data_IF_776539698436
#
_entry.id   IF_776539698436
#
_cell.length_a   1.000
_cell.length_b   1.000
_cell.length_c   1.000
_cell.angle_alpha   90.00
_cell.angle_beta   90.00
_cell.angle_gamma   90.00
#
_symmetry.space_group_name_H-M   'P 1'
#
loop_
_entity.id
_entity.type
_entity.pdbx_description
1 polymer ?
#
# COMPACT_ATOMS: atom_id res chain seq x y z
N UNK A 1 -12.67 -23.40 13.68
CA UNK A 1 -11.53 -22.94 12.90
C UNK A 1 -10.80 -23.71 12.64
N UNK A 2 -10.33 -24.86 13.29
CA UNK A 2 -9.86 -26.50 12.57
C UNK A 2 -10.33 -26.51 11.02
N UNK A 3 -11.56 -27.13 11.20
CA UNK A 3 -12.63 -27.56 10.31
C UNK A 3 -12.28 -26.48 8.52
N UNK A 4 -12.41 -25.29 8.97
CA UNK A 4 -12.55 -24.59 7.67
C UNK A 4 -11.28 -24.11 6.96
N UNK A 5 -10.11 -24.00 7.41
CA UNK A 5 -9.24 -23.89 7.25
C UNK A 5 -8.22 -25.42 6.92
N UNK A 6 -8.20 -26.30 7.86
CA UNK A 6 -8.12 -27.93 7.36
C UNK A 6 -8.71 -27.81 5.70
N UNK A 7 -10.36 -27.36 5.30
CA UNK A 7 -11.05 -27.15 4.17
C UNK A 7 -10.63 -26.56 3.13
N UNK A 8 -9.82 -25.68 3.82
CA UNK A 8 -9.02 -24.80 2.44
C UNK A 8 -7.66 -25.28 2.31
N UNK A 9 -6.62 -25.37 3.37
CA UNK A 9 -5.72 -26.45 2.26
C UNK A 9 -6.05 -27.28 1.65
N UNK A 10 -7.18 -28.03 1.99
CA UNK A 10 -7.35 -29.56 0.73
C UNK A 10 -7.82 -29.03 -0.71
N UNK A 11 -8.19 -28.11 -0.47
CA UNK A 11 -8.70 -27.02 -1.60
C UNK A 11 -7.59 -26.37 -2.46
N UNK A 12 -6.27 -26.22 -1.77
CA UNK A 12 -5.13 -25.33 -2.32
C UNK A 12 -5.09 -25.72 -3.61
N UNK A 13 -4.58 -25.12 -4.48
CA UNK A 13 -3.47 -25.58 -5.82
C UNK A 13 -2.56 -25.87 -5.26
N UNK A 14 -1.92 -27.20 -5.59
CA UNK A 14 -1.03 -27.82 -5.50
C UNK A 14 0.61 -26.57 -6.02
N UNK A 15 1.66 -27.00 -5.27
CA UNK A 15 2.94 -26.67 -6.13
C UNK A 15 3.38 -26.84 -7.57
N UNK A 16 3.05 -25.83 -8.43
CA UNK A 16 3.74 -25.62 -9.57
C UNK A 16 5.67 -26.39 -9.57
N UNK A 17 6.13 -26.58 -10.77
CA UNK A 17 7.11 -26.97 -11.27
C UNK A 17 8.64 -26.13 -10.89
N UNK A 18 7.82 -24.32 -10.50
CA UNK A 18 8.49 -23.66 -10.28
C UNK A 18 9.17 -23.52 -9.32
N UNK A 19 10.81 -22.91 -8.92
CA UNK A 19 11.35 -22.79 -8.21
C UNK A 19 11.10 -21.54 -7.14
N UNK A 20 11.94 -21.09 -6.08
CA UNK A 20 12.11 -20.04 -5.12
C UNK A 20 12.03 -19.27 -6.08
N UNK A 21 13.07 -19.15 -6.95
CA UNK A 21 14.00 -17.83 -7.82
C UNK A 21 12.87 -17.60 -9.09
N UNK A 22 12.39 -19.16 -10.06
CA UNK A 22 11.24 -18.27 -10.56
C UNK A 22 10.10 -17.59 -10.25
N UNK A 23 9.75 -17.54 -8.77
CA UNK A 23 8.92 -17.38 -8.21
C UNK A 23 9.06 -15.98 -7.62
N UNK A 24 10.18 -15.31 -7.63
CA UNK A 24 11.28 -14.39 -6.99
C UNK A 24 10.85 -13.50 -8.26
N UNK A 25 11.50 -14.16 -9.34
CA UNK A 25 11.76 -13.19 -10.94
C UNK A 25 10.78 -12.89 -11.60
N UNK A 26 9.63 -13.22 -11.47
CA UNK A 26 8.12 -13.40 -11.98
C UNK A 26 6.94 -12.24 -10.61
N UNK A 27 6.46 -11.27 -12.00
CA UNK A 27 5.08 -10.52 -11.41
C UNK A 27 4.01 -10.83 -11.57
N UNK A 28 3.66 -12.27 -11.81
CA UNK A 28 2.45 -12.47 -12.41
C UNK A 28 1.54 -12.90 -10.44
N UNK A 29 0.47 -13.16 -10.81
CA UNK A 29 -0.54 -13.75 -10.00
C UNK A 29 -0.29 -15.09 -9.06
N UNK A 30 0.01 -15.20 -7.98
CA UNK A 30 -0.13 -16.48 -7.47
C UNK A 30 -1.07 -16.70 -6.36
N UNK A 31 -1.81 -18.05 -6.22
CA UNK A 31 -2.04 -18.64 -5.67
C UNK A 31 -1.89 -20.05 -5.01
N UNK A 32 -2.78 -20.80 -3.77
CA UNK A 32 -2.42 -21.74 -3.36
C UNK A 32 -0.99 -21.75 -2.47
N UNK A 33 -0.57 -23.06 -3.20
CA UNK A 33 0.96 -23.51 -2.50
C UNK A 33 2.35 -22.32 -2.73
N UNK A 34 2.21 -22.11 -4.28
CA UNK A 34 3.14 -20.95 -4.81
C UNK A 34 2.80 -19.89 -3.72
N UNK A 35 2.20 -19.38 -3.95
CA UNK A 35 1.96 -18.19 -2.85
C UNK A 35 2.21 -18.25 -1.59
N UNK A 36 2.12 -19.59 -1.13
CA UNK A 36 2.30 -19.64 0.07
C UNK A 36 3.72 -19.57 0.55
N UNK A 37 4.66 -20.88 -0.62
CA UNK A 37 6.11 -20.49 -0.57
C UNK A 37 6.49 -19.02 -0.93
N UNK A 38 6.42 -18.54 -1.40
CA UNK A 38 7.06 -17.17 -1.88
C UNK A 38 6.53 -16.41 -0.31
N UNK A 39 5.69 -16.62 0.48
CA UNK A 39 5.17 -15.62 1.79
C UNK A 39 6.20 -16.28 2.60
N UNK A 40 6.05 -17.87 2.74
CA UNK A 40 7.13 -18.18 3.67
C UNK A 40 8.49 -17.56 3.53
N UNK A 41 8.91 -17.89 2.48
CA UNK A 41 10.52 -17.37 2.08
C UNK A 41 10.61 -15.79 2.10
N UNK A 42 9.78 -14.92 1.71
CA UNK A 42 10.38 -13.40 2.14
C UNK A 42 10.02 -13.09 3.40
N UNK A 43 9.26 -13.94 4.67
CA UNK A 43 9.79 -14.27 6.27
C UNK A 43 10.87 -14.50 6.75
N UNK A 44 11.39 -15.34 5.89
CA UNK A 44 12.30 -16.33 6.00
C UNK A 44 13.30 -15.04 6.09
N UNK A 45 13.57 -14.58 4.69
CA UNK A 45 14.78 -13.97 3.98
C UNK A 45 14.43 -12.24 4.24
N UNK A 46 13.84 -11.49 5.13
CA UNK A 46 13.98 -10.36 4.67
C UNK A 46 14.74 -9.42 4.55
N UNK A 47 14.50 -8.01 4.27
CA UNK A 47 15.36 -7.16 3.86
C UNK A 47 16.33 -6.81 5.06
N UNK A 48 17.19 -6.41 5.55
CA UNK A 48 17.96 -6.74 6.81
C UNK A 48 18.95 -4.97 6.07
N UNK A 49 18.79 -4.34 6.54
CA UNK A 49 19.52 -2.85 6.27
C UNK A 49 20.69 -2.50 6.30
N UNK A 50 21.61 -3.47 7.60
CA UNK A 50 23.04 -2.99 7.42
C UNK A 50 23.50 -4.40 6.62
N UNK A 51 22.59 -5.30 6.03
CA UNK A 51 23.33 -6.11 4.68
C UNK A 51 23.29 -5.99 3.54
N UNK A 52 22.07 -5.61 2.73
CA UNK A 52 21.47 -4.88 1.71
C UNK A 52 21.67 -3.67 1.20
N UNK A 53 21.84 -2.66 2.10
CA UNK A 53 21.73 -0.96 1.65
C UNK A 53 22.84 -0.82 1.51
N UNK A 54 23.69 -1.21 0.16
CA UNK A 54 25.20 -0.94 0.25
C UNK A 54 25.48 -0.07 -1.22
N UNK A 55 24.38 0.04 -1.58
CA UNK A 55 24.68 1.00 -2.64
C UNK A 55 25.07 2.80 -2.25
N UNK A 56 25.00 3.72 -3.08
CA UNK A 56 25.13 5.10 -2.18
C UNK A 56 23.76 5.82 -1.43
N UNK A 57 22.84 4.96 -2.31
CA UNK A 57 21.34 5.70 -1.74
C UNK A 57 21.18 4.93 -0.15
N UNK A 58 21.07 3.82 -0.70
CA UNK A 58 20.92 2.71 0.42
C UNK A 58 21.77 3.61 2.01
N UNK A 59 23.33 3.74 1.73
CA UNK A 59 24.61 4.28 2.90
C UNK A 59 23.67 5.79 3.29
N UNK A 60 22.61 6.86 2.67
CA UNK A 60 22.21 7.25 2.90
C UNK A 60 20.89 7.33 3.57
N UNK A 61 20.08 6.33 3.57
CA UNK A 61 19.45 5.56 4.49
C UNK A 61 19.49 5.23 5.85
N UNK A 62 20.63 4.04 5.92
CA UNK A 62 21.64 3.90 6.96
C UNK A 62 21.96 5.27 7.77
N UNK A 63 22.44 6.27 7.00
CA UNK A 63 22.78 7.29 7.35
C UNK A 63 21.96 8.13 8.67
N UNK A 64 20.37 8.34 7.64
CA UNK A 64 19.46 8.94 8.55
C UNK A 64 19.05 7.78 9.69
N UNK A 65 18.63 6.67 9.56
CA UNK A 65 18.92 5.34 10.88
C UNK A 65 19.36 5.89 11.97
N UNK A 66 20.94 6.52 11.61
CA UNK A 66 21.68 6.89 12.55
C UNK A 66 21.44 8.28 13.47
N UNK A 67 20.68 9.11 12.66
CA UNK A 67 20.55 10.14 13.14
C UNK A 67 20.55 11.38 12.21
N UNK A 68 21.54 10.96 10.94
CA UNK A 68 21.49 11.99 10.25
C UNK A 68 20.79 12.38 7.95
N UNK A 69 19.63 12.72 9.10
CA UNK A 69 17.97 12.52 8.66
C UNK A 69 17.87 13.30 7.35
N UNK A 70 19.13 14.54 7.05
CA UNK A 70 18.92 15.04 5.76
C UNK A 70 20.14 14.27 4.90
N UNK A 71 20.97 13.52 4.44
CA UNK A 71 21.51 12.86 4.51
C UNK A 71 21.25 12.30 2.56
N UNK A 72 20.28 11.51 2.72
CA UNK A 72 18.75 11.47 0.95
C UNK A 72 19.03 12.43 0.86
N UNK A 73 18.57 13.41 1.24
CA UNK A 73 18.46 14.77 0.55
C UNK A 73 19.30 15.12 0.08
N UNK A 74 20.30 15.61 1.02
CA UNK A 74 21.18 16.43 0.59
C UNK A 74 22.12 15.74 -0.81
N UNK A 75 21.72 14.63 -0.68
CA UNK A 75 22.89 13.50 -1.62
C UNK A 75 21.91 13.74 -3.03
N UNK A 76 20.51 13.91 -2.72
CA UNK A 76 19.70 14.07 -3.90
C UNK A 76 19.65 15.15 -4.85
N UNK A 77 19.87 15.99 -4.19
CA UNK A 77 19.91 17.76 -4.57
C UNK A 77 21.47 17.46 -5.10
N UNK A 78 22.67 17.15 -4.52
CA UNK A 78 23.71 17.15 -5.11
C UNK A 78 23.96 16.33 -6.49
N UNK A 79 23.18 15.07 -6.61
CA UNK A 79 23.17 14.73 -8.11
C UNK A 79 22.48 15.54 -8.62
N UNK A 80 21.13 16.17 -8.74
CA UNK A 80 20.37 17.07 -9.35
C UNK A 80 21.79 17.91 -9.98
N UNK A 81 22.27 18.90 -9.11
CA UNK A 81 23.25 19.56 -9.44
C UNK A 81 24.63 19.14 -10.26
N UNK A 82 24.81 18.23 -10.04
CA UNK A 82 25.88 17.64 -10.98
C UNK A 82 25.46 17.08 -12.33
N UNK A 83 24.31 16.99 -12.14
CA UNK A 83 23.46 16.95 -14.08
C UNK A 83 22.72 17.62 -14.23
N UNK A 84 23.52 18.81 -13.93
CA UNK A 84 22.84 20.61 -14.87
C UNK A 84 21.35 21.08 -13.59
N UNK A 85 21.45 20.47 -13.44
CA UNK A 85 19.81 21.48 -12.31
C UNK A 85 19.04 21.85 -12.84
N UNK A 86 18.61 21.02 -13.99
CA UNK A 86 17.13 21.27 -14.82
C UNK A 86 16.32 20.00 -14.19
N UNK A 87 14.67 20.44 -14.24
CA UNK A 87 13.89 19.24 -14.69
C UNK A 87 14.47 17.91 -14.52
N UNK A 88 14.85 17.86 -16.06
CA UNK A 88 15.86 16.66 -16.55
C UNK A 88 16.73 15.89 -15.84
N UNK A 89 17.59 16.68 -15.00
CA UNK A 89 18.27 15.71 -13.97
C UNK A 89 17.91 15.68 -13.06
N UNK A 90 16.58 16.18 -12.46
CA UNK A 90 15.42 16.24 -11.08
C UNK A 90 14.83 15.12 -11.90
N UNK A 91 14.40 14.50 -13.04
CA UNK A 91 13.55 13.24 -13.32
C UNK A 91 14.42 11.96 -13.07
N UNK A 92 15.49 12.51 -13.67
CA UNK A 92 17.12 11.64 -13.96
C UNK A 92 17.22 10.73 -12.49
N UNK A 93 16.88 11.53 -11.22
CA UNK A 93 17.12 11.15 -9.86
C UNK A 93 16.00 10.72 -9.33
N UNK A 94 14.59 11.14 -9.66
CA UNK A 94 13.63 10.24 -9.66
C UNK A 94 13.51 9.37 -9.55
N UNK A 95 13.35 8.90 -11.24
CA UNK A 95 13.96 7.89 -11.80
C UNK A 95 14.79 6.79 -10.85
N UNK A 96 15.96 7.00 -10.36
CA UNK A 96 16.82 6.11 -9.64
C UNK A 96 16.28 5.69 -8.22
N UNK A 97 15.83 7.06 -7.55
CA UNK A 97 15.35 6.92 -6.42
C UNK A 97 14.00 5.35 -6.68
N UNK A 98 13.21 5.64 -7.73
CA UNK A 98 12.16 4.57 -7.76
C UNK A 98 12.56 3.28 -8.54
N UNK A 99 13.79 3.20 -9.16
CA UNK A 99 13.86 1.71 -9.55
C UNK A 99 14.69 1.22 -8.21
N UNK A 100 15.11 1.65 -7.20
CA UNK A 100 16.31 1.10 -6.52
C UNK A 100 15.13 -0.02 -5.69
N UNK A 101 15.75 -0.91 -5.64
CA UNK A 101 15.58 -2.58 -4.96
C UNK A 101 16.21 -2.86 -4.10
N UNK A 102 16.35 -3.27 -3.24
CA UNK A 102 16.85 -3.60 -1.92
C UNK A 102 16.70 -5.24 -0.97
N UNK A 103 17.66 -6.11 -1.84
CA UNK A 103 17.90 -7.56 -0.65
C UNK A 103 17.34 -8.36 -0.88
N UNK A 104 16.42 -9.30 -0.54
CA UNK A 104 15.96 -10.53 -1.13
C UNK A 104 14.63 -10.16 -1.72
N UNK A 105 14.00 -9.49 -0.85
CA UNK A 105 12.35 -9.25 -1.18
C UNK A 105 11.70 -8.01 -2.41
N UNK A 106 13.17 -7.86 -2.92
CA UNK A 106 12.78 -6.67 -4.03
C UNK A 106 12.40 -5.15 -3.26
N UNK A 107 13.00 -4.81 -2.12
CA UNK A 107 12.66 -3.87 -0.86
C UNK A 107 12.30 -2.70 -2.00
N UNK A 108 11.26 -1.88 -2.22
CA UNK A 108 11.24 0.40 -2.82
C UNK A 108 11.55 0.59 -1.94
N UNK A 109 11.78 2.08 -2.51
CA UNK A 109 12.62 3.09 -1.16
C UNK A 109 11.45 3.23 0.19
N UNK A 110 10.42 3.24 -0.26
CA UNK A 110 9.29 3.93 0.90
C UNK A 110 9.29 2.54 1.78
N UNK A 111 9.05 1.09 1.42
CA UNK A 111 9.19 0.13 2.32
C UNK A 111 10.66 -0.26 2.89
N UNK A 112 11.32 0.47 2.96
CA UNK A 112 12.64 0.42 3.53
C UNK A 112 12.62 1.40 4.86
N UNK A 113 11.88 3.07 4.61
CA UNK A 113 11.56 3.91 5.48
C UNK A 113 10.37 3.53 6.61
N UNK A 114 9.42 2.05 6.36
CA UNK A 114 8.41 1.94 7.34
C UNK A 114 8.82 1.06 8.45
N UNK A 115 9.44 0.17 8.38
CA UNK A 115 10.31 -0.24 9.69
C UNK A 115 10.81 0.41 10.55
N UNK A 116 11.49 1.47 10.06
CA UNK A 116 12.57 2.82 10.76
C UNK A 116 11.42 3.60 11.53
N UNK A 117 10.36 4.10 10.86
CA UNK A 117 9.30 4.44 11.92
C UNK A 117 8.67 3.56 12.75
N UNK A 118 8.90 2.64 12.73
CA UNK A 118 8.38 1.32 13.86
C UNK A 118 9.38 1.03 14.76
N UNK A 119 10.47 1.37 14.86
CA UNK A 119 11.67 1.07 15.21
C UNK A 119 12.05 2.45 15.81
N UNK A 120 12.14 3.24 15.79
CA UNK A 120 12.42 4.70 16.05
C UNK A 120 11.41 5.69 16.42
N UNK A 121 10.54 5.59 17.37
CA UNK A 121 9.40 6.51 17.30
C UNK A 121 9.51 7.85 17.94
N UNK A 122 10.77 8.33 18.40
CA UNK A 122 11.15 9.78 18.92
C UNK A 122 11.50 10.21 17.60
N UNK A 123 12.36 9.59 16.55
CA UNK A 123 12.27 9.99 15.06
C UNK A 123 11.37 10.11 13.94
N UNK A 124 10.23 9.88 14.06
CA UNK A 124 9.03 9.85 13.64
C UNK A 124 8.66 11.36 12.58
N UNK A 125 9.13 12.34 13.18
CA UNK A 125 8.91 13.38 12.00
C UNK A 125 10.47 13.80 11.18
N UNK A 126 11.39 13.60 11.69
CA UNK A 126 12.80 13.54 10.89
C UNK A 126 12.23 12.06 9.72
N UNK A 127 12.16 10.94 10.40
CA UNK A 127 11.74 10.09 9.40
C UNK A 127 10.67 10.77 8.16
N UNK A 128 9.56 10.98 8.47
CA UNK A 128 8.50 11.16 7.90
C UNK A 128 8.89 12.82 7.21
N UNK A 129 9.93 13.54 7.25
CA UNK A 129 10.39 14.82 6.74
C UNK A 129 11.36 13.85 5.62
N UNK A 130 11.59 12.68 5.53
CA UNK A 130 12.27 11.96 4.61
C UNK A 130 11.32 11.24 3.81
N UNK A 131 10.18 10.93 4.03
CA UNK A 131 9.18 10.23 2.98
C UNK A 131 8.30 11.59 2.05
N UNK A 132 8.58 13.21 2.66
CA UNK A 132 7.76 13.78 2.75
C UNK A 132 8.67 14.49 1.44
N UNK A 133 9.54 14.28 1.32
CA UNK A 133 10.90 14.80 0.53
C UNK A 133 10.72 13.95 -0.76
N UNK A 134 10.70 12.84 -0.59
CA UNK A 134 10.61 12.03 -1.91
C UNK A 134 9.32 12.10 -2.61
N UNK A 135 8.53 12.03 -1.98
CA UNK A 135 6.56 11.88 -2.27
C UNK A 135 6.44 13.03 -2.89
N UNK A 136 6.67 14.29 -2.44
CA UNK A 136 6.10 15.66 -2.93
C UNK A 136 7.03 16.47 -3.27
N UNK A 137 8.51 16.74 -2.87
CA UNK A 137 9.37 17.15 -3.55
C UNK A 137 9.88 16.52 -4.82
N UNK A 138 10.31 15.32 -4.50
CA UNK A 138 11.03 14.69 -5.53
C UNK A 138 10.14 13.96 -6.53
N UNK A 139 9.01 13.86 -5.78
CA UNK A 139 8.17 13.72 -6.77
C UNK A 139 8.25 11.80 -6.96
N UNK A 140 8.83 11.63 -6.44
CA UNK A 140 9.16 9.62 -6.15
C UNK A 140 7.60 8.98 -6.61
N UNK A 141 7.42 8.31 -7.18
CA UNK A 141 6.32 7.72 -7.44
C UNK A 141 5.98 6.27 -6.22
N UNK A 142 5.18 6.35 -5.56
CA UNK A 142 5.04 5.52 -4.16
C UNK A 142 4.01 4.26 -4.73
N UNK A 143 3.98 3.22 -5.82
CA UNK A 143 3.46 2.44 -6.78
C UNK A 143 5.20 1.62 -6.72
N UNK A 144 5.75 1.72 -6.26
CA UNK A 144 7.04 0.43 -6.06
C UNK A 144 6.76 -0.55 -5.11
N UNK A 145 6.66 -1.83 -5.75
CA UNK A 145 6.34 -3.34 -5.62
C UNK A 145 7.49 -3.89 -4.96
N UNK A 146 7.35 -4.73 -3.66
CA UNK A 146 8.22 -5.78 -3.13
C UNK A 146 7.79 -7.25 -3.85
N UNK A 147 8.54 -8.11 -3.64
CA UNK A 147 8.65 -9.84 -4.44
C UNK A 147 7.25 -9.90 -4.02
N UNK A 148 6.41 -9.50 -2.71
CA UNK A 148 4.98 -10.05 -3.19
C UNK A 148 4.03 -9.14 -3.36
N UNK A 149 4.50 -8.25 -4.21
CA UNK A 149 3.15 -7.21 -5.19
C UNK A 149 2.64 -6.09 -4.23
N UNK A 150 3.28 -6.07 -3.33
CA UNK A 150 3.02 -5.22 -1.91
C UNK A 150 2.99 -3.82 -2.52
N UNK A 151 2.80 -2.59 -2.29
CA UNK A 151 3.45 -1.66 -1.87
C UNK A 151 3.81 -1.10 -0.67
N UNK A 152 4.43 0.32 0.00
CA UNK A 152 4.70 0.78 0.98
C UNK A 152 3.38 1.28 1.68
N UNK A 153 2.62 1.48 0.98
CA UNK A 153 1.70 1.82 1.63
C UNK A 153 0.40 0.22 2.16
N UNK A 154 0.50 -0.46 1.08
CA UNK A 154 -0.05 -1.59 1.65
C UNK A 154 0.29 -2.01 3.24
N UNK A 155 1.25 -2.33 3.60
CA UNK A 155 2.47 -2.44 4.40
C UNK A 155 1.92 -1.70 5.46
N UNK A 156 1.85 -0.17 5.38
CA UNK A 156 1.54 0.53 6.37
C UNK A 156 0.76 0.76 7.43
N UNK A 157 -0.32 -0.36 6.80
CA UNK A 157 -2.01 0.05 7.41
C UNK A 157 -2.47 -0.92 7.85
N UNK A 158 -1.60 -2.65 7.26
CA UNK A 158 -1.76 -4.05 7.18
C UNK A 158 -2.35 -4.43 8.35
N UNK A 159 -1.96 -4.03 9.68
CA UNK A 159 -1.56 -3.79 10.81
C UNK A 159 -0.68 -5.13 11.84
N UNK A 160 -0.18 -5.48 10.25
CA UNK A 160 0.71 -6.93 10.63
C UNK A 160 1.69 -6.68 9.57
N UNK A 161 2.71 -5.72 9.83
CA UNK A 161 3.32 -5.90 11.61
C UNK A 161 3.22 -4.27 12.06
N UNK A 162 2.56 -3.55 10.98
CA UNK A 162 2.70 -1.93 10.79
C UNK A 162 1.41 -1.50 11.08
N UNK A 163 1.23 -0.12 11.81
CA UNK A 163 0.04 1.02 11.95
C UNK A 163 1.09 2.09 11.71
N UNK A 164 0.96 2.81 10.61
CA UNK A 164 1.78 4.19 10.63
C UNK A 164 0.61 4.55 9.48
N UNK A 165 -0.68 5.07 9.93
CA UNK A 165 -1.05 6.12 9.48
C UNK A 165 -1.02 7.61 8.96
N UNK A 166 -0.05 8.43 9.60
CA UNK A 166 0.62 9.64 9.17
C UNK A 166 1.41 9.27 7.98
N UNK A 167 2.33 8.24 7.90
CA UNK A 167 2.97 7.75 6.81
C UNK A 167 2.16 7.07 5.54
N UNK A 168 1.24 6.27 5.48
CA UNK A 168 0.45 5.73 4.82
C UNK A 168 -0.38 7.35 3.76
N UNK A 169 -1.07 9.05 4.84
CA UNK A 169 -1.56 9.55 4.34
C UNK A 169 -0.45 10.56 3.32
N UNK A 170 0.77 10.19 3.55
CA UNK A 170 1.80 10.96 2.75
C UNK A 170 1.90 10.26 1.80
N UNK A 171 2.07 9.02 1.32
CA UNK A 171 1.75 8.18 0.48
C UNK A 171 0.41 8.30 -0.47
N UNK A 172 -0.88 8.22 -0.14
CA UNK A 172 -1.85 8.53 -0.61
C UNK A 172 -2.26 9.84 -1.01
N UNK A 173 -1.93 10.51 -0.34
CA UNK A 173 -1.53 12.07 -0.83
C UNK A 173 -0.83 12.69 -1.82
N UNK A 174 0.72 11.77 -2.47
CA UNK A 174 1.47 11.61 -3.41
C UNK A 174 0.66 10.60 -4.23
N UNK A 175 -0.29 10.36 -4.35
CA UNK A 175 -1.04 9.36 -5.13
C UNK A 175 -0.99 7.84 -5.41
N UNK A 176 -1.22 7.35 -3.97
CA UNK A 176 -0.60 5.91 -4.44
C UNK A 176 -2.06 5.50 -3.71
N UNK A 177 -2.57 4.16 -4.45
CA UNK A 177 -3.90 3.59 -4.49
C UNK A 177 -3.89 2.16 -3.14
N UNK A 178 -5.23 3.04 -2.16
CA UNK A 178 -5.31 1.67 -1.04
C UNK A 178 -5.78 0.45 -2.04
N UNK A 179 -6.20 0.68 -3.27
CA UNK A 179 -6.74 -1.03 -3.85
C UNK A 179 -5.71 -1.69 -4.78
N UNK A 180 -4.58 -1.05 -4.60
CA UNK A 180 -3.54 -1.47 -5.31
C UNK A 180 -3.25 -2.91 -4.60
N UNK A 181 -3.83 -3.86 -5.51
CA UNK A 181 -3.39 -5.43 -5.11
C UNK A 181 -2.00 -5.84 -5.31
N UNK A 182 -1.71 -7.04 -4.45
CA UNK A 182 -0.47 -7.79 -4.47
C UNK A 182 -0.57 -8.46 -5.39
N UNK A 183 0.14 -9.59 -5.13
CA UNK A 183 0.50 -10.91 -6.43
C UNK A 183 -0.75 -11.93 -5.77
N UNK A 184 -1.01 -11.66 -4.60
CA UNK A 184 -2.32 -12.94 -4.37
C UNK A 184 -3.90 -12.38 -4.79
N UNK A 185 -3.74 -11.26 -5.37
CA UNK A 185 -5.08 -10.18 -5.79
C UNK A 185 -5.92 -9.66 -4.23
N UNK A 186 -4.87 -9.51 -3.10
CA UNK A 186 -5.34 -9.57 -2.15
C UNK A 186 -4.92 -7.42 -1.25
N UNK A 187 -5.90 -6.96 -0.97
CA UNK A 187 -6.30 -5.53 -0.92
C UNK A 187 -5.12 -5.25 0.73
N UNK A 188 -4.86 -4.41 1.15
CA UNK A 188 -4.22 -4.21 2.57
C UNK A 188 -5.41 -4.91 3.44
N UNK A 189 -6.77 -4.30 3.07
CA UNK A 189 -7.83 -4.63 3.90
C UNK A 189 -8.09 -6.23 4.18
N UNK A 190 -7.28 -6.86 3.34
CA UNK A 190 -7.51 -8.58 3.33
C UNK A 190 -6.95 -8.84 4.66
N UNK A 191 -5.65 -8.47 4.84
CA UNK A 191 -5.07 -8.17 5.92
C UNK A 191 -5.62 -7.67 7.74
N UNK A 192 -5.97 -6.65 7.35
CA UNK A 192 -6.54 -6.11 8.36
C UNK A 192 -7.59 -6.71 8.92
N UNK A 193 -8.58 -7.45 7.73
CA UNK A 193 -9.74 -8.11 8.75
C UNK A 193 -9.38 -9.44 9.08
N UNK A 194 -8.23 -9.65 8.94
CA UNK A 194 -7.91 -10.94 9.41
C UNK A 194 -7.00 -10.67 11.07
N UNK A 195 -7.77 -9.84 11.81
CA UNK A 195 -7.86 -9.66 13.12
C UNK A 195 -6.86 -10.83 14.00
N UNK A 196 -5.90 -10.75 14.84
CA UNK A 196 -5.14 -11.87 16.11
C UNK A 196 -6.43 -12.16 16.72
N UNK A 197 -7.09 -12.86 17.07
CA UNK A 197 -8.52 -13.65 17.54
C UNK A 197 -8.06 -13.56 19.40
N UNK A 198 -6.80 -13.16 19.87
CA UNK A 198 -6.60 -13.14 21.09
C UNK A 198 -5.80 -12.02 21.37
N UNK A 199 -5.94 -11.10 20.35
CA UNK A 199 -5.05 -9.69 20.62
C UNK A 199 -5.94 -8.71 20.38
N UNK A 200 -5.54 -7.54 20.60
CA UNK A 200 -6.13 -5.78 20.64
C UNK A 200 -6.28 -5.89 19.23
N UNK A 201 -7.66 -5.89 18.87
CA UNK A 201 -8.46 -5.57 17.28
C UNK A 201 -9.16 -4.29 17.36
N UNK A 202 -8.33 -2.89 18.23
CA UNK A 202 -8.91 -1.45 17.72
C UNK A 202 -7.87 -0.94 16.78
N UNK A 203 -6.96 -1.33 16.80
CA UNK A 203 -5.80 -1.07 15.03
C UNK A 203 -6.33 -1.45 14.00
N UNK A 204 -6.93 -2.72 14.18
CA UNK A 204 -7.49 -3.34 13.03
C UNK A 204 -9.02 -2.30 12.69
N UNK A 205 -9.94 -2.53 13.40
CA UNK A 205 -10.76 -1.13 13.22
C UNK A 205 -10.35 -0.14 13.27
N UNK A 206 -10.11 0.84 13.52
CA UNK A 206 -9.15 1.62 13.30
C UNK A 206 -8.88 1.92 11.72
N UNK A 207 -7.83 1.02 10.99
CA UNK A 207 -7.21 0.72 9.92
C UNK A 207 -8.17 0.60 8.88
N UNK A 208 -9.33 -0.23 9.34
CA UNK A 208 -10.48 -0.99 8.37
C UNK A 208 -11.07 0.27 8.21
N UNK A 209 -11.60 1.75 9.30
CA UNK A 209 -12.27 2.88 8.97
C UNK A 209 -11.34 3.61 7.78
N UNK A 210 -10.10 3.76 8.38
CA UNK A 210 -8.85 4.33 7.61
C UNK A 210 -9.22 4.15 5.98
N UNK A 211 -8.62 2.65 5.89
CA UNK A 211 -9.20 2.20 4.65
C UNK A 211 -10.57 2.89 3.75
N UNK A 212 -11.42 2.31 4.31
CA UNK A 212 -12.83 2.78 3.73
C UNK A 212 -13.17 4.51 3.50
N UNK A 213 -12.54 4.74 4.90
CA UNK A 213 -12.83 6.89 4.08
C UNK A 213 -11.78 7.01 2.80
N UNK A 214 -10.52 6.24 2.76
CA UNK A 214 -9.78 6.33 1.52
C UNK A 214 -10.23 5.78 0.35
N UNK A 215 -11.60 5.39 0.26
CA UNK A 215 -12.41 4.32 -0.79
C UNK A 215 -11.47 2.98 -0.87
N UNK A 216 -11.12 2.11 -0.18
CA UNK A 216 -10.78 1.10 -0.09
C UNK A 216 -12.06 -0.07 -0.91
N UNK A 217 -12.26 -0.56 -1.54
CA UNK A 217 -13.00 -1.79 -2.14
C UNK A 217 -13.02 -2.93 -1.18
N UNK A 218 -13.97 -3.24 -0.61
CA UNK A 218 -14.40 -4.55 0.32
C UNK A 218 -15.04 -5.48 -0.68
N UNK A 219 -15.86 -5.49 -1.52
CA UNK A 219 -15.86 -6.65 -2.59
C UNK A 219 -15.36 -7.68 -3.74
N UNK A 220 -14.14 -7.06 -3.93
CA UNK A 220 -13.63 -7.70 -5.15
C UNK A 220 -12.89 -8.89 -3.78
N UNK A 221 -12.63 -9.86 -4.79
CA UNK A 221 -12.02 -11.10 -4.38
C UNK A 221 -10.70 -10.77 -4.86
N UNK A 222 -9.64 -11.82 -3.70
CA UNK A 222 -8.21 -12.09 -3.82
C UNK A 222 -8.69 -13.32 -4.15
N UNK A 223 -7.02 -14.59 -4.60
CA UNK A 223 -7.16 -15.36 -5.22
C UNK A 223 -7.55 -16.59 -4.63
N UNK A 224 -7.88 -16.76 -3.36
CA UNK A 224 -8.37 -17.38 -2.53
C UNK A 224 -9.99 -17.18 -2.48
N UNK A 225 -10.79 -16.34 -3.45
CA UNK A 225 -12.21 -16.31 -3.09
C UNK A 225 -12.72 -15.12 -2.28
N UNK A 226 -12.10 -14.82 -1.44
CA UNK A 226 -12.08 -14.29 -0.35
C UNK A 226 -12.47 -12.69 -1.00
N UNK A 227 -13.31 -12.29 -0.09
CA UNK A 227 -13.47 -10.28 -0.50
C UNK A 227 -13.26 -9.90 1.45
N UNK A 228 -13.03 -8.46 1.68
CA UNK A 228 -12.81 -8.15 2.52
C UNK A 228 -13.85 -8.10 3.39
N UNK A 229 -14.70 -8.13 2.81
CA UNK A 229 -16.42 -8.24 3.75
C UNK A 229 -17.40 -9.77 3.97
N UNK A 230 -16.63 -10.71 2.79
CA UNK A 230 -17.10 -12.05 3.53
C UNK A 230 -15.68 -12.18 4.61
N UNK A 231 -14.89 -11.48 4.72
CA UNK A 231 -13.69 -11.86 6.12
C UNK A 231 -14.64 -10.85 7.04
N UNK A 232 -14.61 -9.76 6.91
CA UNK A 232 -15.31 -9.26 8.40
C UNK A 232 -16.40 -9.81 8.98
N UNK A 233 -17.43 -10.39 7.71
CA UNK A 233 -18.54 -11.27 8.15
C UNK A 233 -18.54 -12.41 9.14
N UNK A 234 -17.16 -13.08 8.73
CA UNK A 234 -16.77 -14.29 9.29
C UNK A 234 -16.35 -13.93 10.59
N UNK A 235 -15.51 -12.81 10.74
CA UNK A 235 -14.89 -11.58 12.25
C UNK A 235 -16.35 -11.49 12.70
N UNK A 236 -17.35 -11.54 12.24
CA UNK A 236 -18.35 -10.31 13.01
C UNK A 236 -18.43 -10.45 14.61
N UNK A 237 -18.97 -11.64 14.38
CA UNK A 237 -18.93 -12.18 16.21
C UNK A 237 -17.64 -11.64 17.03
N UNK A 238 -16.90 -11.63 17.10
CA UNK A 238 -15.34 -11.25 17.59
C UNK A 238 -15.29 -9.75 17.31
N UNK A 239 -15.24 -9.19 16.49
CA UNK A 239 -15.33 -7.88 16.12
C UNK A 239 -16.48 -6.99 15.25
N UNK A 240 -17.39 -7.13 16.03
CA UNK A 240 -18.47 -6.29 15.57
C UNK A 240 -18.44 -5.09 14.65
N UNK A 241 -17.34 -4.18 15.08
CA UNK A 241 -17.27 -2.76 14.87
C UNK A 241 -16.55 -2.76 13.61
N UNK A 242 -15.60 -4.27 13.10
CA UNK A 242 -15.33 -4.08 11.66
C UNK A 242 -16.48 -3.72 10.76
N UNK A 243 -17.61 -4.68 10.88
CA UNK A 243 -18.99 -4.79 10.28
C UNK A 243 -19.66 -3.40 10.36
N UNK A 244 -19.70 -2.61 11.44
CA UNK A 244 -20.00 -1.43 11.91
C UNK A 244 -19.87 -0.24 10.62
N UNK A 245 -18.06 -0.43 10.86
CA UNK A 245 -17.30 0.74 9.67
C UNK A 245 -17.54 0.59 7.94
N UNK A 246 -18.13 -0.84 7.93
CA UNK A 246 -18.20 -1.20 6.83
C UNK A 246 -19.46 -0.73 6.18
N UNK A 247 -20.71 -0.75 7.21
CA UNK A 247 -22.36 -0.08 7.42
C UNK A 247 -21.90 1.17 7.16
N UNK A 248 -21.67 2.24 8.14
CA UNK A 248 -20.95 3.68 7.47
C UNK A 248 -20.47 3.65 6.64
N UNK A 249 -20.10 3.14 6.06
CA UNK A 249 -19.19 3.62 4.91
C UNK A 249 -18.32 4.45 4.70
N UNK A 250 -18.00 5.16 3.18
CA UNK A 250 -17.17 6.36 3.27
C UNK A 250 -16.87 7.35 3.66
N UNK A 251 -18.09 7.70 4.51
CA UNK A 251 -18.77 9.27 4.95
C UNK A 251 -18.85 10.23 3.64
N UNK A 252 -19.16 11.27 4.18
CA UNK A 252 -19.35 11.77 3.62
C UNK A 252 -18.56 12.88 2.31
N UNK A 253 -18.40 13.43 0.98
CA UNK A 253 -17.46 13.93 -0.01
C UNK A 253 -17.72 15.83 -0.06
N UNK A 254 -16.78 16.29 0.07
CA UNK A 254 -16.45 17.47 -0.25
C UNK A 254 -16.94 17.73 -2.12
N UNK A 255 -17.84 19.03 -1.92
CA UNK A 255 -17.79 19.34 -3.34
C UNK A 255 -16.38 19.41 -4.17
N UNK A 256 -15.91 18.77 -5.73
CA UNK A 256 -15.22 18.30 -6.26
C UNK A 256 -13.80 17.44 -5.75
N UNK A 257 -14.23 17.05 -4.68
CA UNK A 257 -13.64 15.61 -4.05
C UNK A 257 -13.65 14.37 -5.00
N UNK A 258 -12.83 13.75 -5.08
CA UNK A 258 -12.84 12.51 -5.20
C UNK A 258 -14.37 11.59 -4.81
N UNK A 259 -15.46 11.20 -5.58
CA UNK A 259 -16.90 10.61 -4.94
C UNK A 259 -16.01 8.96 -4.32
N UNK A 260 -15.04 8.44 -4.36
CA UNK A 260 -14.56 7.23 -4.32
C UNK A 260 -13.77 7.05 -2.84
N UNK A 261 -12.54 8.07 -3.97
CA UNK A 261 -11.29 8.15 -2.56
C UNK A 261 -11.15 8.85 -1.38
N UNK A 262 -12.02 10.36 -1.88
CA UNK A 262 -12.03 11.52 -1.04
C UNK A 262 -10.57 12.52 -1.25
N UNK A 263 -10.12 11.94 -1.66
CA UNK A 263 -8.93 12.98 -2.70
C UNK A 263 -9.54 14.27 -3.35
N UNK A 264 -9.00 15.69 -2.66
CA UNK A 264 -9.13 16.94 -3.58
C UNK A 264 -8.22 16.68 -4.56
N UNK A 265 -8.66 17.59 -5.80
CA UNK A 265 -7.69 18.02 -7.11
C UNK A 265 -6.78 19.12 -6.25
N UNK A 266 -5.15 18.60 -6.93
CA UNK A 266 -4.29 19.50 -7.70
C UNK A 266 -4.50 20.68 -7.83
N UNK A 267 -4.41 21.94 -7.75
CA UNK A 267 -4.44 23.06 -8.51
C UNK A 267 -6.17 23.29 -8.84
N UNK A 268 -6.27 24.14 -9.52
CA UNK A 268 -7.57 24.47 -9.76
C UNK A 268 -8.17 23.87 -11.18
N UNK A 269 -7.77 22.41 -11.67
CA UNK A 269 -8.07 21.65 -12.45
C UNK A 269 -9.03 20.69 -11.55
N UNK A 270 -10.94 20.53 -11.39
CA UNK A 270 -11.11 19.67 -11.07
C UNK A 270 -11.25 18.04 -11.61
N UNK A 271 -11.73 17.00 -11.01
CA UNK A 271 -11.79 15.26 -11.37
C UNK A 271 -12.22 15.55 -12.64
N UNK A 272 -12.33 14.48 -13.54
CA UNK A 272 -13.45 14.09 -14.41
C UNK A 272 -14.36 13.86 -13.67
N UNK A 273 -15.29 13.98 -14.51
CA UNK A 273 -16.72 13.80 -14.01
C UNK A 273 -17.26 12.33 -14.42
N UNK A 274 -18.52 12.03 -13.75
CA UNK A 274 -19.21 10.89 -14.80
C UNK A 274 -19.67 11.16 -15.71
N UNK A 275 -19.37 10.50 -17.22
CA UNK A 275 -19.23 10.75 -18.39
C UNK A 275 -21.51 10.71 -18.60
N UNK A 276 -22.46 9.95 -17.79
CA UNK A 276 -23.41 9.88 -17.80
C UNK A 276 -24.30 10.78 -16.78
N UNK A 277 -24.03 11.32 -15.53
CA UNK A 277 -24.63 11.96 -14.54
C UNK A 277 -24.23 13.23 -14.49
N UNK A 278 -22.79 13.59 -14.93
CA UNK A 278 -21.87 14.72 -14.91
C UNK A 278 -21.48 15.03 -12.95
N UNK A 279 -22.37 14.21 -12.12
CA UNK A 279 -22.64 14.48 -10.62
C UNK A 279 -21.26 14.37 -9.79
N UNK A 280 -20.99 12.83 -10.09
CA UNK A 280 -19.77 12.42 -9.21
C UNK A 280 -18.87 12.63 -9.96
N UNK A 281 -17.05 12.67 -9.29
CA UNK A 281 -15.78 12.89 -9.67
C UNK A 281 -14.68 11.99 -9.56
N UNK A 282 -14.44 11.63 -10.36
CA UNK A 282 -13.00 10.49 -9.82
C UNK A 282 -11.51 11.35 -10.58
N UNK A 283 -10.88 11.15 -9.36
CA UNK A 283 -9.60 11.31 -9.62
C UNK A 283 -8.64 10.05 -10.43
N UNK A 284 -9.35 9.02 -10.68
CA UNK A 284 -8.69 7.69 -11.51
C UNK A 284 -9.75 6.92 -12.06
N UNK A 285 -9.36 6.00 -13.34
CA UNK A 285 -10.12 5.14 -13.30
C UNK A 285 -10.87 4.27 -12.29
N UNK A 286 -9.47 4.02 -11.59
CA UNK A 286 -9.93 2.85 -10.53
C UNK A 286 -10.80 2.97 -9.66
N UNK A 287 -10.84 4.48 -9.46
CA UNK A 287 -12.22 5.26 -8.06
C UNK A 287 -13.53 4.86 -8.71
N UNK A 288 -13.63 5.24 -10.21
CA UNK A 288 -14.94 5.16 -10.60
C UNK A 288 -15.56 3.59 -11.10
N UNK A 289 -14.01 2.76 -11.45
CA UNK A 289 -14.74 1.44 -11.13
C UNK A 289 -14.90 1.10 -9.71
N UNK A 290 -14.52 0.81 -8.51
CA UNK A 290 -14.51 0.32 -7.10
C UNK A 290 -16.08 1.15 -7.07
N UNK A 291 -16.59 2.63 -6.92
CA UNK A 291 -17.68 3.06 -6.81
C UNK A 291 -18.71 2.74 -7.77
N UNK A 292 -18.18 1.94 -9.52
CA UNK A 292 -19.70 1.57 -9.93
C UNK A 292 -20.40 0.32 -9.67
N UNK A 293 -19.87 -0.03 -8.61
CA UNK A 293 -20.58 -1.28 -7.65
C UNK A 293 -22.04 -0.36 -7.13
N UNK A 294 -21.80 0.52 -6.73
CA UNK A 294 -23.09 0.72 -6.09
C UNK A 294 -23.53 2.39 -6.90
N UNK A 295 -22.64 2.90 -7.44
CA UNK A 295 -23.29 4.34 -8.02
C UNK A 295 -24.03 4.31 -9.45
N UNK A 296 -23.89 3.11 -10.16
CA UNK A 296 -24.60 2.78 -11.41
C UNK A 296 -26.01 2.80 -11.50
N UNK A 297 -26.39 2.09 -9.70
CA UNK A 297 -28.05 2.12 -9.36
C UNK A 297 -28.86 3.75 -9.40
N UNK A 298 -28.04 4.76 -9.06
CA UNK A 298 -28.39 5.86 -8.71
C UNK A 298 -28.22 6.91 -10.01
N UNK A 299 -27.37 6.09 -10.84
CA UNK A 299 -26.81 7.16 -12.35
C UNK A 299 -27.84 7.32 -13.08
N UNK A 300 -28.35 8.70 -13.15
CA UNK A 300 -29.35 8.89 -14.18
C UNK A 300 -28.57 10.15 -14.85
N UNK A 301 -29.04 10.43 -16.90
CA UNK A 301 -28.02 10.77 -17.30
C UNK A 301 -28.52 12.42 -16.97
N UNK A 302 -28.07 13.44 -17.23
CA UNK A 302 -27.89 14.90 -17.08
C UNK A 302 -28.43 15.62 -18.21
#
# INVERSE_FOLDING_TARGET
MAANFLQMLENMQPRSKRTIEDLINSDDQLAGMDGMELRGWTQANPTAPSRDLKDPVGQTLLAAFNGEFDALQNYCEMMIKQLGGDENARETVRQDMYTKRWGPSKTPVYSILLPALHMLPAKKEELLGIVRYLANDLKVPVDGKDVLGSTALFWSISTKPYVQPEFAQILFDAGGSVNTKNRFNATPASEIAQADLHGDTTKNVQMMKWYIEHGGDIENKDSDGMSVKILVEMMKKKVPQMAEVIQKGRGERKQGDCTTCGRSPKGEKMFPACAKCKKARYCSQECQKVDWKTHKKICVAS
#
